data_IF_192437681763
#
_entry.id   IF_192437681763
#
_cell.length_a   1.000
_cell.length_b   1.000
_cell.length_c   1.000
_cell.angle_alpha   90.00
_cell.angle_beta   90.00
_cell.angle_gamma   90.00
#
_symmetry.space_group_name_H-M   'P 1'
#
loop_
_entity.id
_entity.type
_entity.pdbx_description
1 polymer ?
#
# COMPACT_ATOMS: atom_id res chain seq x y z
N UNK A 1 6.99 28.83 10.71
CA UNK A 1 6.72 27.70 9.37
C UNK A 1 5.49 27.07 10.24
N UNK A 2 4.18 27.05 9.59
CA UNK A 2 2.97 26.32 10.12
C UNK A 2 2.89 25.17 9.53
N UNK A 3 3.46 23.89 10.22
CA UNK A 3 3.05 22.89 9.59
C UNK A 3 1.52 22.38 8.66
N UNK A 4 1.45 22.92 7.69
CA UNK A 4 0.13 22.54 6.72
C UNK A 4 -0.60 21.09 7.27
N UNK A 5 -1.12 20.62 8.24
CA UNK A 5 -1.67 19.65 8.83
C UNK A 5 -2.56 19.04 7.87
N UNK A 6 -2.09 18.19 6.51
CA UNK A 6 -2.96 18.08 5.45
C UNK A 6 -4.28 16.82 6.36
N UNK A 7 -5.00 17.35 6.80
CA UNK A 7 -6.20 16.42 7.40
C UNK A 7 -7.18 15.20 6.61
N UNK A 8 -7.05 16.02 5.55
CA UNK A 8 -7.76 15.21 4.59
C UNK A 8 -7.27 15.42 3.49
N UNK A 9 -7.22 13.89 2.57
CA UNK A 9 -6.82 13.73 1.32
C UNK A 9 -7.53 13.06 0.14
N UNK A 10 -8.32 13.35 -0.75
CA UNK A 10 -9.23 12.70 -1.97
C UNK A 10 -8.05 11.88 -2.65
N UNK A 11 -8.70 10.18 -2.79
CA UNK A 11 -7.89 9.38 -3.15
C UNK A 11 -8.16 9.57 -4.82
N UNK A 12 -6.80 9.79 -5.56
CA UNK A 12 -6.91 10.01 -7.21
C UNK A 12 -7.17 8.25 -7.80
N UNK A 13 -7.55 7.09 -7.01
CA UNK A 13 -7.81 6.34 -7.74
C UNK A 13 -6.62 5.35 -8.57
N UNK A 14 -5.29 6.04 -9.18
CA UNK A 14 -3.84 6.00 -9.40
C UNK A 14 -3.18 4.89 -8.13
N UNK A 15 -2.48 4.11 -9.17
CA UNK A 15 -1.26 2.99 -8.10
C UNK A 15 -0.18 3.67 -8.84
N UNK A 16 0.58 4.14 -8.43
CA UNK A 16 2.04 4.81 -8.92
C UNK A 16 3.23 3.67 -9.08
N UNK A 17 4.28 3.19 -9.87
CA UNK A 17 4.75 2.06 -10.18
C UNK A 17 6.40 2.52 -9.38
N UNK A 18 6.43 4.19 -8.91
CA UNK A 18 7.64 4.70 -8.68
C UNK A 18 7.02 5.59 -7.73
N UNK A 19 7.21 5.94 -6.40
CA UNK A 19 7.67 7.14 -5.55
C UNK A 19 8.48 7.87 -5.85
N UNK A 20 8.79 8.06 -6.90
CA UNK A 20 9.37 9.07 -7.35
C UNK A 20 8.61 10.83 -8.08
N UNK A 21 7.34 9.77 -8.86
CA UNK A 21 6.98 10.89 -9.69
C UNK A 21 5.66 10.53 -9.07
N UNK A 22 4.34 11.74 -8.60
CA UNK A 22 3.32 11.16 -7.76
C UNK A 22 2.48 12.29 -7.79
N UNK A 23 1.19 11.93 -7.88
CA UNK A 23 0.36 13.41 -7.42
C UNK A 23 -0.62 13.47 -6.09
N UNK A 24 -1.09 14.53 -5.52
CA UNK A 24 -1.55 13.88 -4.36
C UNK A 24 -2.80 13.31 -4.36
N UNK A 25 -2.87 12.28 -3.97
CA UNK A 25 -4.04 11.20 -3.63
C UNK A 25 -3.51 9.56 -4.29
N UNK A 26 -2.41 10.05 -4.79
CA UNK A 26 -1.90 8.44 -5.44
C UNK A 26 -1.59 7.86 -4.26
N UNK A 27 -1.69 6.29 -4.88
CA UNK A 27 -1.57 5.50 -3.95
C UNK A 27 0.07 4.76 -4.24
N UNK A 28 0.54 4.18 -3.15
CA UNK A 28 1.87 3.26 -3.66
C UNK A 28 1.68 1.91 -3.13
N UNK A 29 1.76 1.46 -3.64
CA UNK A 29 1.83 -0.10 -3.35
C UNK A 29 3.01 -0.98 -3.05
N UNK A 30 3.06 -1.39 -2.15
CA UNK A 30 4.85 -2.13 -1.91
C UNK A 30 4.14 -3.20 -1.05
N UNK A 31 5.19 -4.29 -1.33
CA UNK A 31 5.18 -5.89 -0.44
C UNK A 31 5.97 -5.75 0.79
N UNK A 32 5.12 -6.46 2.04
CA UNK A 32 5.82 -6.59 3.25
C UNK A 32 6.09 -8.15 3.03
N UNK A 33 7.00 -8.67 3.88
CA UNK A 33 7.41 -10.21 3.87
C UNK A 33 6.25 -10.58 4.79
N UNK A 34 5.83 -11.93 4.86
CA UNK A 34 4.92 -12.30 6.80
C UNK A 34 6.58 -13.06 7.32
N UNK A 35 6.22 -13.58 8.40
CA UNK A 35 7.36 -14.39 9.19
C UNK A 35 7.69 -15.17 8.82
N UNK A 36 6.92 -15.73 8.39
CA UNK A 36 7.79 -16.90 7.17
C UNK A 36 8.46 -16.28 5.75
N UNK A 37 7.87 -15.49 5.37
CA UNK A 37 8.15 -15.05 4.12
C UNK A 37 10.08 -14.42 4.08
N UNK A 38 10.07 -13.66 5.47
CA UNK A 38 10.98 -12.98 5.84
C UNK A 38 12.46 -14.16 6.52
N UNK A 39 11.97 -15.62 6.77
CA UNK A 39 12.71 -16.43 7.06
C UNK A 39 13.38 -17.39 5.93
N UNK A 40 12.32 -17.65 5.13
CA UNK A 40 12.64 -18.08 3.66
C UNK A 40 13.92 -17.34 2.58
N UNK A 41 13.92 -15.86 2.55
CA UNK A 41 14.57 -14.89 1.47
C UNK A 41 15.49 -14.52 2.86
N UNK A 42 16.01 -15.11 4.08
CA UNK A 42 17.26 -15.04 4.71
C UNK A 42 18.06 -16.12 4.72
N UNK A 43 17.27 -17.58 4.48
CA UNK A 43 17.88 -18.78 4.01
C UNK A 43 18.55 -19.17 2.64
N UNK A 44 18.03 -17.91 1.56
CA UNK A 44 19.17 -18.07 0.38
C UNK A 44 17.98 -19.16 0.13
N UNK A 45 16.95 -19.66 0.12
CA UNK A 45 15.94 -21.02 -0.53
C UNK A 45 14.81 -20.21 -1.84
N UNK A 46 15.81 -19.75 -2.66
CA UNK A 46 14.63 -18.57 -3.72
C UNK A 46 13.62 -19.42 -4.60
N UNK A 47 13.60 -20.50 -4.61
CA UNK A 47 13.10 -21.19 -5.77
C UNK A 47 11.39 -21.70 -5.77
N UNK A 48 10.44 -21.31 -4.52
CA UNK A 48 9.42 -21.59 -4.21
C UNK A 48 8.53 -20.51 -3.51
N UNK A 49 9.41 -19.73 -3.48
CA UNK A 49 8.74 -17.80 -3.15
C UNK A 49 7.83 -17.47 -1.67
N UNK A 50 8.95 -16.68 -1.22
CA UNK A 50 8.20 -16.79 0.43
C UNK A 50 6.31 -15.94 0.01
N UNK A 51 5.75 -16.03 1.07
CA UNK A 51 4.48 -15.75 1.51
C UNK A 51 5.17 -14.46 2.00
N UNK A 52 3.73 -13.29 1.70
CA UNK A 52 3.54 -11.82 2.00
C UNK A 52 2.30 -11.01 2.28
N UNK A 53 2.35 -10.01 1.69
CA UNK A 53 1.24 -9.14 1.44
C UNK A 53 1.91 -7.86 0.68
N UNK A 54 0.43 -6.80 0.62
CA UNK A 54 0.76 -5.93 0.48
C UNK A 54 0.18 -4.46 1.16
N UNK A 55 0.66 -3.67 1.51
CA UNK A 55 0.65 -2.57 2.60
C UNK A 55 0.38 -1.15 1.04
N UNK A 56 0.06 0.07 1.82
CA UNK A 56 -0.63 1.34 0.91
C UNK A 56 0.45 2.10 1.61
N UNK A 57 0.52 3.13 0.65
CA UNK A 57 0.77 4.47 1.22
C UNK A 57 0.36 5.59 0.26
N UNK A 58 -0.25 6.71 0.75
CA UNK A 58 -0.65 7.86 -0.03
C UNK A 58 0.17 9.17 -0.13
N UNK A 59 0.32 9.88 -1.53
CA UNK A 59 1.02 11.20 -1.34
C UNK A 59 0.72 12.03 -0.90
N UNK A 60 0.77 12.87 -0.18
CA UNK A 60 -0.48 14.19 0.55
C UNK A 60 0.20 15.47 -0.38
N UNK A 61 1.14 15.27 -1.46
CA UNK A 61 1.36 16.42 -1.88
C UNK A 61 2.93 16.70 -1.76
N UNK A 62 3.66 15.93 -0.96
CA UNK A 62 5.19 16.41 -0.11
C UNK A 62 5.71 15.24 0.13
N UNK A 63 5.14 14.50 0.81
CA UNK A 63 5.42 12.99 0.94
C UNK A 63 4.55 11.71 0.85
N UNK A 64 4.93 10.56 0.80
CA UNK A 64 4.07 9.39 1.27
C UNK A 64 3.92 9.87 2.67
N UNK A 65 2.91 9.27 2.85
CA UNK A 65 2.21 9.00 4.19
C UNK A 65 1.33 7.60 4.33
N UNK A 66 1.53 6.47 5.34
CA UNK A 66 0.34 5.50 5.39
C UNK A 66 -0.93 5.70 5.17
N UNK A 67 -1.02 4.72 4.61
CA UNK A 67 -2.85 4.80 4.42
C UNK A 67 -2.75 3.70 5.34
N UNK A 68 -4.51 3.56 5.60
CA UNK A 68 -4.90 2.56 6.51
C UNK A 68 -5.06 1.08 5.59
N UNK A 69 -4.50 0.62 5.05
CA UNK A 69 -4.90 -0.57 3.80
C UNK A 69 -5.57 -1.39 4.30
N UNK A 70 -5.62 -1.97 5.26
CA UNK A 70 -5.60 -3.05 6.31
C UNK A 70 -7.62 -2.72 6.48
N UNK A 71 -7.98 -1.74 6.66
CA UNK A 71 -9.36 -1.09 6.66
C UNK A 71 -9.99 -1.41 5.50
N UNK A 72 -9.15 -1.00 4.33
CA UNK A 72 -9.70 -0.51 2.83
C UNK A 72 -10.14 -2.34 2.18
N UNK A 73 -8.92 -2.82 2.49
CA UNK A 73 -8.70 -4.16 2.10
C UNK A 73 -8.13 -5.70 3.42
N UNK A 74 -9.28 -6.59 3.19
CA UNK A 74 -9.07 -7.40 3.92
C UNK A 74 -7.79 -8.37 3.87
N UNK A 75 -7.11 -9.01 4.82
CA UNK A 75 -5.37 -9.43 4.50
C UNK A 75 -5.55 -10.70 3.65
N UNK A 76 -6.55 -11.46 3.35
CA UNK A 76 -6.35 -12.36 2.27
C UNK A 76 -6.87 -12.14 1.03
N UNK A 77 -6.94 -10.72 0.40
CA UNK A 77 -7.30 -10.40 -0.61
C UNK A 77 -5.86 -9.86 -0.82
N UNK A 78 -5.22 -9.09 0.13
CA UNK A 78 -3.76 -8.60 -0.24
C UNK A 78 -2.80 -9.03 -0.30
N UNK A 79 -2.58 -10.52 0.52
CA UNK A 79 -1.53 -11.29 0.77
C UNK A 79 -1.47 -12.63 -0.45
N UNK A 80 -0.48 -13.21 -0.44
CA UNK A 80 0.19 -14.45 -1.41
C UNK A 80 1.04 -15.08 -0.36
N UNK A 81 0.75 -16.41 -0.48
CA UNK A 81 1.65 -17.47 0.20
C UNK A 81 2.68 -17.62 -1.07
N UNK A 82 2.39 -17.57 -2.36
CA UNK A 82 3.92 -17.51 -3.17
C UNK A 82 4.25 -16.32 -3.91
N UNK A 83 5.55 -16.08 -3.99
CA UNK A 83 6.05 -14.66 -4.80
C UNK A 83 5.78 -14.85 -6.14
N UNK A 84 5.43 -16.14 -6.65
CA UNK A 84 4.53 -15.93 -8.28
C UNK A 84 3.51 -15.06 -8.31
N UNK A 85 2.89 -15.54 -6.78
CA UNK A 85 0.94 -14.89 -7.05
C UNK A 85 1.39 -13.27 -6.91
N UNK A 86 2.36 -13.13 -6.32
CA UNK A 86 2.31 -11.35 -6.23
C UNK A 86 1.75 -10.55 -6.74
N UNK A 87 2.41 -10.65 -8.31
CA UNK A 87 1.94 -10.04 -9.74
C UNK A 87 0.74 -10.24 -9.56
N UNK A 88 -0.03 -11.36 -9.75
CA UNK A 88 -1.53 -11.31 -9.70
C UNK A 88 -2.57 -10.44 -8.62
N UNK A 89 -1.93 -10.13 -7.43
CA UNK A 89 -2.42 -9.92 -6.14
C UNK A 89 -1.81 -8.54 -6.64
N UNK A 90 -0.82 -7.91 -6.76
CA UNK A 90 -0.82 -6.78 -7.19
C UNK A 90 -1.64 -5.81 -8.32
N UNK A 91 -2.13 -6.72 -9.55
CA UNK A 91 -2.93 -6.40 -10.42
C UNK A 91 -4.24 -6.03 -9.61
N UNK A 92 -4.52 -7.32 -9.24
CA UNK A 92 -6.23 -7.05 -8.15
C UNK A 92 -6.31 -6.31 -7.60
N UNK A 93 -5.31 -5.39 -6.70
CA UNK A 93 -4.89 -4.62 -6.06
C UNK A 93 -5.42 -3.16 -6.66
N UNK A 94 -4.52 -3.26 -7.55
CA UNK A 94 -4.80 -1.82 -8.78
C UNK A 94 -5.92 -1.59 -9.14
N UNK A 95 -6.62 -2.62 -9.45
CA UNK A 95 -8.16 -2.50 -9.92
C UNK A 95 -9.15 -2.04 -8.37
N UNK A 96 -8.56 -2.61 -7.18
CA UNK A 96 -9.69 -1.95 -5.88
C UNK A 96 -8.96 -0.67 -6.32
N UNK A 97 -8.02 -0.10 -6.24
CA UNK A 97 -7.77 1.10 -5.78
C UNK A 97 -7.89 2.09 -6.73
N UNK A 98 -8.26 1.88 -7.78
CA UNK A 98 -9.35 2.79 -8.97
C UNK A 98 -10.31 3.07 -8.62
N UNK A 99 -11.38 2.18 -8.05
CA UNK A 99 -12.58 2.18 -7.43
C UNK A 99 -12.81 3.25 -6.21
N UNK A 100 -11.40 3.95 -5.50
CA UNK A 100 -11.50 4.27 -4.50
C UNK A 100 -11.12 6.13 -5.21
N UNK A 101 -10.93 6.39 -6.67
CA UNK A 101 -11.14 7.59 -7.56
C UNK A 101 -12.46 8.37 -6.09
N UNK A 102 -12.15 9.88 -5.57
CA UNK A 102 -12.97 10.21 -5.30
C UNK A 102 -13.40 10.01 -3.73
N UNK A 103 -12.89 8.63 -3.29
CA UNK A 103 -12.99 8.82 -1.57
C UNK A 103 -11.99 9.96 -1.27
N UNK A 104 -12.72 10.43 0.04
CA UNK A 104 -11.89 10.94 1.32
C UNK A 104 -11.32 10.41 1.97
N UNK A 105 -10.12 10.49 2.16
CA UNK A 105 -9.11 9.98 3.52
C UNK A 105 -8.94 11.26 4.59
N UNK A 106 -8.67 10.31 6.12
CA UNK A 106 -8.78 11.53 7.35
C UNK A 106 -7.49 10.94 8.17
N UNK A 107 -6.73 11.96 8.24
CA UNK A 107 -5.57 11.41 8.96
C UNK A 107 -6.05 11.26 10.41
N UNK A 108 -5.66 10.14 10.89
CA UNK A 108 -5.94 9.41 11.93
C UNK A 108 -4.48 9.94 12.97
N UNK A 109 -4.53 10.97 13.65
CA UNK A 109 -3.41 11.04 15.18
C UNK A 109 -3.09 9.90 15.59
N UNK A 110 -4.11 9.14 16.40
CA UNK A 110 -4.07 7.86 17.08
C UNK A 110 -3.25 7.13 16.48
N UNK A 111 -3.66 6.67 14.63
CA UNK A 111 -3.00 5.59 13.94
C UNK A 111 -1.79 5.73 13.31
N UNK A 112 -1.48 7.48 13.50
CA UNK A 112 -0.32 7.89 12.73
C UNK A 112 -0.70 7.51 11.28
N UNK A 113 -2.24 7.85 10.60
CA UNK A 113 -2.17 6.89 9.08
C UNK A 113 -3.54 7.70 8.55
N UNK A 114 -3.80 7.60 7.12
CA UNK A 114 -4.81 8.21 6.38
C UNK A 114 -5.64 6.97 6.96
N UNK A 115 -6.99 7.34 7.46
CA UNK A 115 -7.87 6.23 7.32
C UNK A 115 -9.33 6.19 6.70
#
# INVERSE_FOLDING_TARGET
>A
MTASTINIITLSGNVVSSRYAAAQGDVYLYRNDDRQGATYRRGRHTNYGYSGYYLASIYDGEKWRKLQFNDMVAYENRSYEYASESGRVYHYLTRVVRLWQGRRVQYSTERRAFV
#
